data_IF_072044503009
#
_entry.id   IF_072044503009
#
_cell.length_a   1.000
_cell.length_b   1.000
_cell.length_c   1.000
_cell.angle_alpha   90.00
_cell.angle_beta   90.00
_cell.angle_gamma   90.00
#
_symmetry.space_group_name_H-M   'P 1'
#
loop_
_entity.id
_entity.type
_entity.pdbx_description
1 polymer ?
#
# COMPACT_ATOMS: atom_id res chain seq x y z
N UNK A 1 -7.17 -5.13 -18.91
CA UNK A 1 -5.66 -4.93 -18.06
C UNK A 1 -6.60 -4.51 -16.34
N UNK A 2 -6.08 -6.15 -15.68
CA UNK A 2 -6.97 -5.91 -14.41
C UNK A 2 -5.77 -5.19 -13.28
N UNK A 3 -6.84 -4.34 -12.38
CA UNK A 3 -6.36 -3.51 -11.16
C UNK A 3 -6.51 -3.60 -10.33
N UNK A 4 -5.83 -4.32 -9.10
CA UNK A 4 -5.93 -3.64 -7.74
C UNK A 4 -5.76 -2.73 -7.08
N UNK A 5 -6.39 -2.12 -6.54
CA UNK A 5 -6.62 -0.95 -5.48
C UNK A 5 -6.31 -0.91 -3.92
N UNK A 6 -5.93 -0.62 -3.45
CA UNK A 6 -5.91 -0.71 -2.07
C UNK A 6 -5.69 0.75 -1.06
N UNK A 7 -6.58 0.68 -0.16
CA UNK A 7 -7.15 1.90 0.77
C UNK A 7 -6.38 1.56 2.24
N UNK A 8 -6.61 2.01 3.18
CA UNK A 8 -6.33 1.42 4.39
C UNK A 8 -7.70 1.85 5.07
N UNK A 9 -8.15 1.31 6.18
CA UNK A 9 -8.86 1.84 6.97
C UNK A 9 -8.71 2.43 8.11
N UNK A 10 -9.52 2.46 9.37
CA UNK A 10 -9.31 3.74 10.09
C UNK A 10 -8.22 3.55 10.97
N UNK A 11 -7.03 4.48 11.12
CA UNK A 11 -6.44 4.46 12.29
C UNK A 11 -6.23 6.23 12.84
N UNK A 12 -5.08 6.58 13.95
CA UNK A 12 -5.21 7.34 14.22
C UNK A 12 -6.16 8.68 14.79
N UNK A 13 -5.84 9.90 14.00
CA UNK A 13 -7.27 10.61 14.06
C UNK A 13 -8.24 10.64 12.79
N UNK A 14 -8.28 9.58 12.01
CA UNK A 14 -8.95 9.29 10.60
C UNK A 14 -9.82 8.28 10.97
N UNK A 15 -10.85 8.74 11.15
CA UNK A 15 -12.37 8.11 11.64
C UNK A 15 -12.79 7.21 10.36
N UNK A 16 -12.87 8.20 8.91
CA UNK A 16 -12.89 7.41 7.74
C UNK A 16 -11.22 7.76 7.23
N UNK A 17 -10.91 7.34 6.15
CA UNK A 17 -9.83 7.48 5.92
C UNK A 17 -9.95 7.67 4.59
N UNK A 18 -9.17 8.54 4.00
CA UNK A 18 -9.21 9.31 2.79
C UNK A 18 -8.71 8.73 1.71
N UNK A 19 -7.88 7.43 1.85
CA UNK A 19 -7.38 6.69 1.81
C UNK A 19 -8.28 5.47 0.77
N UNK A 20 -8.81 5.11 2.11
CA UNK A 20 -10.04 3.61 1.62
C UNK A 20 -11.33 4.17 0.86
N UNK A 21 -11.46 5.91 1.19
CA UNK A 21 -12.53 6.44 1.17
C UNK A 21 -12.59 6.79 -1.06
N UNK A 22 -11.42 6.67 -1.47
CA UNK A 22 -10.75 7.23 -2.67
C UNK A 22 -10.61 5.73 -3.61
N UNK A 23 -10.21 4.89 -2.78
CA UNK A 23 -10.31 3.59 -3.47
C UNK A 23 -11.77 2.73 -3.58
N UNK A 24 -13.07 3.01 -2.67
CA UNK A 24 -13.89 2.56 -2.61
C UNK A 24 -14.76 3.09 -3.42
N UNK A 25 -14.42 3.99 -4.08
CA UNK A 25 -15.44 4.93 -5.21
C UNK A 25 -14.80 4.62 -6.76
N UNK A 26 -13.74 3.55 -6.84
CA UNK A 26 -13.67 2.82 -7.92
C UNK A 26 -13.81 1.60 -8.01
N UNK A 27 -13.73 1.19 -7.15
CA UNK A 27 -14.60 -0.30 -7.08
C UNK A 27 -15.19 -0.96 -8.59
N UNK A 28 -15.65 -1.65 -9.56
CA UNK A 28 -15.85 -2.41 -10.18
C UNK A 28 -16.19 -1.67 -11.44
N UNK A 29 -15.02 -0.58 -11.78
CA UNK A 29 -15.20 0.88 -12.75
C UNK A 29 -14.49 -0.05 -14.15
N UNK A 30 -15.72 -0.06 -15.47
CA UNK A 30 -14.76 -0.39 -16.24
C UNK A 30 -14.03 1.24 -16.91
N UNK A 31 -12.90 1.02 -17.32
CA UNK A 31 -11.83 2.49 -17.88
C UNK A 31 -11.24 2.32 -19.18
N UNK A 32 -11.24 3.36 -20.04
CA UNK A 32 -9.59 2.61 -21.07
C UNK A 32 -8.58 3.23 -20.48
N UNK A 33 -7.39 2.81 -20.72
CA UNK A 33 -6.21 3.27 -20.94
C UNK A 33 -5.73 4.71 -22.21
N UNK A 34 -4.49 4.71 -21.93
CA UNK A 34 -4.17 5.76 -22.65
C UNK A 34 -3.77 4.76 -23.91
N UNK A 35 -3.37 3.79 -24.42
CA UNK A 35 -3.08 3.03 -25.43
C UNK A 35 -4.70 2.27 -25.69
N UNK A 36 -5.56 2.93 -25.65
CA UNK A 36 -7.12 2.34 -25.56
C UNK A 36 -7.48 0.86 -25.00
N UNK A 37 -6.97 0.38 -24.07
CA UNK A 37 -7.14 -0.79 -23.77
C UNK A 37 -8.19 -0.93 -22.69
N UNK A 38 -8.97 -1.83 -22.82
CA UNK A 38 -9.95 -2.24 -21.40
C UNK A 38 -9.69 -2.03 -20.01
N UNK A 39 -9.87 -1.47 -18.43
CA UNK A 39 -9.03 -2.08 -17.42
C UNK A 39 -10.41 -1.60 -16.44
N UNK A 40 -10.16 -3.10 -16.03
CA UNK A 40 -11.24 -3.74 -14.80
C UNK A 40 -10.41 -3.13 -13.48
N UNK A 41 -11.19 -2.37 -13.00
CA UNK A 41 -10.67 -1.72 -11.10
C UNK A 41 -11.72 -2.77 -10.20
N UNK A 42 -10.66 -3.11 -9.31
CA UNK A 42 -11.22 -3.85 -8.47
C UNK A 42 -10.44 -3.39 -6.92
N UNK A 43 -11.22 -2.77 -5.62
CA UNK A 43 -10.41 -1.92 -4.21
C UNK A 43 -10.34 -3.28 -3.67
N UNK A 44 -9.59 -3.11 -2.36
CA UNK A 44 -9.54 -3.58 -1.10
C UNK A 44 -9.33 -3.20 -0.30
N UNK A 45 -10.26 -3.14 1.02
CA UNK A 45 -9.70 -2.59 2.27
C UNK A 45 -8.69 -2.77 2.71
N UNK A 46 -7.47 -2.24 3.36
CA UNK A 46 -6.55 -3.07 4.32
C UNK A 46 -6.13 -2.45 5.32
N UNK A 47 -5.69 -3.15 6.83
CA UNK A 47 -5.65 -2.61 8.08
C UNK A 47 -4.43 -2.08 8.50
N UNK A 48 -4.39 -1.18 9.32
CA UNK A 48 -2.82 -0.57 9.52
C UNK A 48 -2.39 -1.71 10.66
N UNK A 49 -1.94 -2.77 10.19
CA UNK A 49 -1.24 -3.48 10.96
C UNK A 49 -0.45 -4.46 9.76
N UNK A 50 0.51 -5.05 10.59
CA UNK A 50 1.86 -5.25 9.74
C UNK A 50 1.74 -6.93 9.99
N UNK A 51 0.89 -7.69 10.91
CA UNK A 51 0.27 -9.30 10.66
C UNK A 51 -0.63 -9.29 9.48
N UNK A 52 -1.38 -8.52 9.03
CA UNK A 52 -1.84 -8.38 8.03
C UNK A 52 -1.66 -8.14 7.05
N UNK A 53 -0.67 -6.80 5.99
CA UNK A 53 0.17 -6.71 5.23
C UNK A 53 1.34 -8.50 5.22
N UNK A 54 1.11 -8.96 5.80
CA UNK A 54 2.31 -9.58 5.92
C UNK A 54 1.14 -11.23 5.30
N UNK A 55 -0.13 -10.90 5.45
CA UNK A 55 -0.75 -11.77 4.97
C UNK A 55 -1.42 -11.88 3.63
N UNK A 56 -1.67 -10.35 3.53
CA UNK A 56 -2.94 -9.85 2.44
C UNK A 56 -1.16 -10.01 1.22
N UNK A 57 -0.33 -9.46 0.99
CA UNK A 57 0.34 -9.21 0.09
C UNK A 57 0.79 -10.38 -0.72
N UNK A 58 1.24 -11.29 0.08
CA UNK A 58 1.50 -12.52 -0.75
C UNK A 58 0.28 -12.61 -1.49
N UNK A 59 -0.72 -13.19 -1.15
CA UNK A 59 -1.76 -13.49 -1.46
C UNK A 59 -2.20 -12.43 -2.94
N UNK A 60 -2.23 -11.12 -2.96
CA UNK A 60 -3.11 -10.74 -3.97
C UNK A 60 -1.86 -10.48 -5.11
N UNK A 61 -0.76 -11.22 -4.97
CA UNK A 61 0.59 -11.15 -5.73
C UNK A 61 0.41 -13.16 -6.32
N UNK A 62 -0.32 -13.60 -5.71
CA UNK A 62 -0.52 -15.13 -5.85
C UNK A 62 0.49 -16.09 -5.53
N UNK A 63 0.84 -15.88 -4.44
CA UNK A 63 2.02 -16.17 -3.81
C UNK A 63 1.23 -16.71 -2.29
N UNK A 64 1.62 -17.73 -1.02
CA UNK A 64 1.04 -17.75 0.19
C UNK A 64 1.86 -17.08 0.94
N UNK A 65 1.71 -16.42 2.10
CA UNK A 65 2.25 -15.97 3.23
C UNK A 65 3.57 -16.57 3.38
N UNK A 66 4.52 -16.21 3.86
CA UNK A 66 6.02 -16.83 4.31
C UNK A 66 6.68 -16.17 5.77
N UNK A 67 5.83 -14.89 6.02
CA UNK A 67 6.53 -14.61 7.55
C UNK A 67 5.71 -15.59 8.61
N UNK A 68 6.30 -15.75 9.72
CA UNK A 68 5.21 -16.50 10.64
C UNK A 68 4.63 -15.40 11.52
N UNK A 69 4.83 -14.27 11.24
CA UNK A 69 3.94 -13.52 11.90
C UNK A 69 2.53 -12.99 11.01
N UNK A 70 2.20 -13.64 9.63
CA UNK A 70 0.94 -13.32 9.03
C UNK A 70 -0.02 -13.86 9.70
N UNK A 71 -0.93 -12.45 9.56
CA UNK A 71 -2.62 -13.13 10.23
C UNK A 71 -3.51 -12.11 9.27
N UNK A 72 -4.72 -13.29 9.26
CA UNK A 72 -5.57 -12.79 8.14
C UNK A 72 -6.62 -11.98 9.18
N UNK A 73 -6.51 -10.65 9.04
CA UNK A 73 -7.13 -9.54 10.01
C UNK A 73 -8.72 -9.30 9.19
N UNK A 74 -9.59 -8.97 10.13
CA UNK A 74 -10.88 -9.29 9.53
C UNK A 74 -11.47 -7.72 10.59
N UNK A 75 -11.48 -6.69 9.66
CA UNK A 75 -12.03 -5.34 10.55
C UNK A 75 -13.05 -5.01 11.69
N UNK A 76 -12.42 -4.82 12.78
CA UNK A 76 -13.25 -4.64 13.94
C UNK A 76 -14.47 -3.64 14.36
N UNK A 77 -14.61 -3.09 13.00
CA UNK A 77 -15.83 -2.23 12.95
C UNK A 77 -17.02 -3.20 12.47
N UNK A 78 -16.55 -4.41 11.47
CA UNK A 78 -17.22 -5.31 11.25
C UNK A 78 -17.17 -6.54 12.32
N UNK A 79 -18.07 -6.74 13.20
CA UNK A 79 -18.14 -7.39 14.17
C UNK A 79 -19.45 -8.35 13.03
N UNK A 80 -18.72 -9.78 12.39
CA UNK A 80 -19.47 -10.95 11.69
C UNK A 80 -18.60 -11.36 10.84
N UNK A 81 -18.09 -12.11 11.17
CA UNK A 81 -17.63 -13.43 10.48
C UNK A 81 -19.28 -14.16 10.03
N UNK A 82 -19.04 -14.10 8.68
CA UNK A 82 -19.80 -14.97 7.81
C UNK A 82 -19.66 -16.38 7.59
N UNK A 83 -19.63 -17.31 7.77
CA UNK A 83 -18.72 -18.77 7.06
C UNK A 83 -19.80 -18.92 6.02
N UNK A 84 -20.72 -18.90 5.26
CA UNK A 84 -21.32 -19.02 4.50
C UNK A 84 -21.47 -18.20 2.91
N UNK A 85 -20.32 -17.56 2.96
CA UNK A 85 -20.04 -16.62 2.09
C UNK A 85 -18.76 -17.51 1.06
N UNK A 86 -18.40 -18.36 1.39
CA UNK A 86 -16.98 -18.65 0.56
C UNK A 86 -16.52 -18.65 -0.67
N UNK A 87 -16.21 -17.87 -1.01
CA UNK A 87 -15.55 -17.36 -2.40
C UNK A 87 -14.76 -17.11 -2.05
N UNK A 88 -13.52 -16.77 -3.04
CA UNK A 88 -13.13 -16.76 -4.48
C UNK A 88 -11.70 -17.32 -5.06
N UNK A 89 -11.44 -17.54 -5.76
CA UNK A 89 -9.74 -18.36 -6.40
C UNK A 89 -8.78 -17.25 -6.29
N UNK A 90 -7.79 -17.98 -5.59
CA UNK A 90 -6.32 -17.58 -5.97
C UNK A 90 -4.98 -18.08 -7.05
N UNK A 91 -4.56 -17.42 -7.31
CA UNK A 91 -3.55 -17.92 -8.78
C UNK A 91 -3.38 -18.85 -8.93
N UNK A 92 -3.81 -20.19 -8.13
CA UNK A 92 -3.47 -21.34 -8.15
C UNK A 92 -5.06 -22.54 -7.90
N UNK A 93 -6.29 -21.37 -8.04
CA UNK A 93 -7.36 -21.77 -8.11
C UNK A 93 -8.28 -21.16 -6.60
N UNK A 94 -7.59 -22.01 -5.53
CA UNK A 94 -8.06 -21.61 -3.86
C UNK A 94 -8.84 -20.55 -3.42
N UNK A 95 -9.90 -20.63 -2.63
CA UNK A 95 -10.29 -19.44 -2.41
C UNK A 95 -9.74 -18.55 -1.59
N UNK A 96 -9.75 -17.18 -1.69
CA UNK A 96 -9.74 -16.07 -0.88
C UNK A 96 -10.14 -16.44 0.56
N UNK A 97 -9.25 -16.72 2.02
CA UNK A 97 -9.49 -16.62 3.00
C UNK A 97 -10.95 -16.08 3.62
N UNK A 98 -11.91 -16.32 4.03
CA UNK A 98 -12.95 -15.69 4.65
C UNK A 98 -12.55 -14.55 5.27
N UNK A 99 -13.50 -13.09 4.92
CA UNK A 99 -12.96 -11.60 5.17
C UNK A 99 -12.34 -11.12 3.92
N UNK A 100 -11.70 -11.53 3.17
CA UNK A 100 -11.69 -10.66 2.06
C UNK A 100 -12.32 -10.73 0.99
N UNK A 101 -13.97 -9.88 1.01
CA UNK A 101 -15.02 -9.99 0.06
C UNK A 101 -14.89 -9.37 -1.21
N UNK A 102 -15.65 -9.57 -2.21
CA UNK A 102 -15.61 -8.88 -3.30
C UNK A 102 -14.28 -8.76 -4.16
N UNK A 103 -13.60 -9.29 -4.32
CA UNK A 103 -12.41 -9.45 -4.90
C UNK A 103 -12.37 -10.71 -5.71
N UNK A 104 -11.77 -10.42 -7.03
CA UNK A 104 -12.43 -12.01 -8.22
C UNK A 104 -10.78 -12.25 -8.48
N UNK A 105 -9.74 -12.92 -8.38
CA UNK A 105 -8.61 -12.76 -8.94
C UNK A 105 -8.77 -13.27 -10.23
N UNK A 106 -8.11 -12.51 -10.89
CA UNK A 106 -8.27 -12.65 -12.95
C UNK A 106 -8.40 -13.61 -13.26
N UNK A 107 -8.69 -14.48 -14.48
CA UNK A 107 -8.15 -16.24 -14.31
C UNK A 107 -7.30 -16.40 -15.13
N UNK A 108 -6.13 -15.01 -15.29
CA UNK A 108 -4.68 -15.47 -15.52
C UNK A 108 -4.00 -15.81 -14.34
N UNK A 109 -4.12 -15.61 -12.96
CA UNK A 109 -3.68 -15.64 -11.72
C UNK A 109 -3.04 -14.64 -10.84
N UNK A 110 -3.22 -13.48 -11.55
CA UNK A 110 -2.17 -12.30 -10.89
C UNK A 110 -3.07 -11.37 -11.60
N UNK A 111 -3.13 -9.58 -10.90
CA UNK A 111 -2.89 -8.76 -11.32
C UNK A 111 -1.85 -8.08 -12.26
N UNK A 112 -2.33 -7.15 -13.69
CA UNK A 112 -1.41 -6.56 -13.75
C UNK A 112 -0.69 -5.24 -13.46
N UNK A 113 -1.75 -5.09 -12.32
CA UNK A 113 -1.77 -3.34 -11.80
C UNK A 113 -1.64 -3.64 -10.06
N UNK A 114 -0.97 -3.16 -9.36
CA UNK A 114 -1.19 -3.23 -8.05
C UNK A 114 -1.12 -1.74 -7.05
N UNK A 115 -1.99 -1.50 -7.06
CA UNK A 115 -1.90 0.41 -6.63
C UNK A 115 -2.26 0.47 -5.24
N UNK A 116 -1.53 1.10 -4.32
CA UNK A 116 -1.78 1.12 -2.98
C UNK A 116 -1.90 2.83 -2.96
N UNK A 117 -3.00 2.63 -1.98
CA UNK A 117 -3.25 4.27 -1.35
C UNK A 117 -2.77 4.39 0.24
N UNK A 118 -2.17 5.29 0.56
CA UNK A 118 -2.11 5.78 2.10
C UNK A 118 -2.29 7.31 2.09
N UNK A 119 -2.75 8.33 3.04
CA UNK A 119 -2.80 9.29 3.87
C UNK A 119 -1.67 9.99 4.22
N UNK A 120 -1.12 11.09 2.75
CA UNK A 120 0.06 11.91 3.22
C UNK A 120 0.05 12.86 4.15
N UNK A 121 1.31 14.19 2.92
CA UNK A 121 0.99 15.19 3.25
C UNK A 121 -0.33 15.75 2.63
N UNK A 122 -0.59 16.87 3.66
CA UNK A 122 -1.80 18.10 3.67
C UNK A 122 -2.10 19.04 2.11
N UNK A 123 -0.91 18.86 1.56
CA UNK A 123 -1.04 20.34 0.41
C UNK A 123 -0.55 19.69 -0.88
N UNK A 124 -0.66 17.99 -1.15
CA UNK A 124 -0.24 17.44 -2.85
C UNK A 124 -0.37 15.75 -2.51
N UNK A 125 -1.12 15.43 -3.26
CA UNK A 125 -1.00 14.03 -3.90
C UNK A 125 0.52 13.43 -4.45
N UNK A 126 1.04 12.76 -3.88
CA UNK A 126 2.64 12.19 -3.62
C UNK A 126 2.48 10.96 -4.47
N UNK A 127 3.14 10.47 -5.74
CA UNK A 127 3.61 9.48 -6.58
C UNK A 127 4.77 9.06 -6.28
N UNK A 128 4.58 7.97 -5.34
CA UNK A 128 6.18 7.27 -4.55
C UNK A 128 6.73 6.46 -5.76
N UNK A 129 7.81 6.27 -5.39
CA UNK A 129 9.08 5.63 -6.39
C UNK A 129 10.31 4.48 -5.57
N UNK A 130 9.99 4.77 -4.44
CA UNK A 130 10.70 3.06 -3.76
C UNK A 130 10.08 3.10 -2.49
N UNK A 131 10.33 2.29 -1.83
CA UNK A 131 10.14 1.37 -0.60
C UNK A 131 11.30 0.75 -0.11
N UNK A 132 11.52 0.87 1.41
CA UNK A 132 12.29 0.27 2.22
C UNK A 132 11.89 -1.18 2.95
N UNK A 133 12.70 -1.87 3.48
CA UNK A 133 12.96 -3.16 4.25
C UNK A 133 12.87 -2.87 5.66
N UNK A 134 13.58 -2.01 6.43
CA UNK A 134 13.84 -1.85 7.99
C UNK A 134 13.56 -0.22 8.12
N UNK A 135 13.35 0.11 9.22
CA UNK A 135 13.17 0.87 10.31
C UNK A 135 11.68 1.68 10.60
N UNK A 136 10.35 0.18 10.78
CA UNK A 136 9.70 0.16 11.10
C UNK A 136 9.40 0.09 12.46
N UNK A 137 9.81 1.21 13.31
CA UNK A 137 9.92 1.43 14.83
C UNK A 137 8.16 1.60 15.33
N UNK A 138 7.59 1.82 14.73
CA UNK A 138 6.20 2.50 14.92
C UNK A 138 5.03 1.07 15.61
N UNK A 139 4.34 1.30 16.36
CA UNK A 139 3.46 0.28 16.94
C UNK A 139 2.19 0.34 15.99
N UNK A 140 1.41 -0.57 14.83
CA UNK A 140 0.43 -0.51 14.37
C UNK A 140 -1.01 -0.08 15.34
N UNK A 141 -2.12 -0.21 14.65
CA UNK A 141 -3.11 -0.05 15.60
C UNK A 141 -3.71 -1.14 16.33
N UNK A 142 -3.01 -2.31 16.44
CA UNK A 142 -3.08 -3.19 17.43
C UNK A 142 -2.28 -3.05 18.50
N UNK A 143 -0.55 -1.75 18.41
CA UNK A 143 -0.22 -1.99 18.82
C UNK A 143 1.26 -2.65 18.80
N UNK A 144 0.92 -3.76 18.24
CA UNK A 144 2.12 -4.52 17.60
C UNK A 144 3.10 -3.54 16.47
N UNK A 145 4.66 -4.12 17.03
CA UNK A 145 5.48 -3.48 15.94
C UNK A 145 5.98 -4.38 14.67
N UNK A 146 6.65 -4.10 13.88
CA UNK A 146 6.87 -4.78 12.75
C UNK A 146 8.28 -6.11 13.17
N UNK A 147 8.04 -6.64 12.52
CA UNK A 147 9.13 -8.04 12.83
C UNK A 147 10.54 -7.76 12.72
N UNK A 148 11.08 -8.22 13.81
CA UNK A 148 12.44 -7.98 13.74
C UNK A 148 13.37 -8.54 12.36
N UNK A 149 13.96 -7.56 11.81
CA UNK A 149 14.83 -7.70 10.53
C UNK A 149 15.77 -8.94 10.70
N UNK A 150 15.62 -9.98 9.89
CA UNK A 150 16.66 -10.82 9.82
C UNK A 150 18.08 -10.71 9.81
N UNK A 151 18.00 -10.00 9.27
CA UNK A 151 19.91 -8.82 10.05
C UNK A 151 19.78 -8.01 10.75
N UNK A 152 20.68 -7.52 11.36
CA UNK A 152 20.57 -6.16 12.82
C UNK A 152 21.51 -5.54 11.59
N UNK A 153 21.55 -5.28 10.36
CA UNK A 153 22.98 -4.57 9.74
C UNK A 153 21.58 -3.24 9.43
N UNK A 154 22.30 -1.79 10.04
CA UNK A 154 21.68 -0.45 10.07
C UNK A 154 22.29 0.10 8.72
N UNK A 155 22.43 -0.12 7.66
CA UNK A 155 22.83 0.67 6.43
C UNK A 155 22.05 1.77 6.50
N UNK A 156 21.19 2.08 7.26
CA UNK A 156 20.33 3.41 7.00
C UNK A 156 20.04 4.03 8.20
N UNK A 157 20.29 3.43 9.71
CA UNK A 157 20.34 4.50 10.72
C UNK A 157 21.61 5.78 10.86
N UNK A 158 22.50 5.49 10.06
CA UNK A 158 23.43 6.51 10.00
C UNK A 158 23.43 7.91 10.29
N UNK A 159 22.38 8.47 10.31
CA UNK A 159 21.36 9.32 10.32
C UNK A 159 20.38 9.25 11.29
N UNK A 160 20.85 9.57 12.65
CA UNK A 160 19.92 10.02 13.82
C UNK A 160 18.67 11.10 14.13
N UNK A 161 18.35 11.68 12.84
CA UNK A 161 17.69 12.13 12.42
C UNK A 161 16.51 11.84 11.36
N UNK A 162 15.25 12.39 11.65
CA UNK A 162 13.91 11.29 10.49
C UNK A 162 13.98 12.24 10.15
N UNK A 163 13.53 11.75 9.07
CA UNK A 163 13.33 12.27 7.42
C UNK A 163 12.16 12.83 7.49
N UNK A 164 11.62 13.84 6.78
CA UNK A 164 10.52 14.22 6.90
C UNK A 164 9.31 13.41 6.67
N UNK A 165 9.23 12.32 5.38
CA UNK A 165 8.26 11.53 5.74
C UNK A 165 7.67 11.10 6.96
N UNK A 166 8.99 10.43 7.67
CA UNK A 166 9.20 9.89 8.90
C UNK A 166 8.52 10.72 9.71
N UNK A 167 8.78 12.09 10.00
CA UNK A 167 8.10 13.55 10.88
C UNK A 167 6.41 13.48 10.40
N UNK A 168 6.19 13.74 9.46
CA UNK A 168 4.67 13.54 8.88
C UNK A 168 4.08 12.25 9.55
N UNK A 169 4.17 10.92 9.38
CA UNK A 169 3.64 10.34 9.63
C UNK A 169 3.40 9.66 11.36
N UNK A 170 4.02 10.37 11.90
CA UNK A 170 3.93 10.87 13.57
C UNK A 170 3.12 11.31 13.72
N UNK A 171 3.11 12.44 13.04
CA UNK A 171 2.20 14.05 12.90
C UNK A 171 0.73 13.23 12.68
N UNK A 172 0.55 12.28 12.05
CA UNK A 172 -0.65 11.96 11.13
C UNK A 172 -1.31 10.81 12.30
N UNK A 173 -0.02 10.30 13.36
CA UNK A 173 -0.77 9.27 14.44
C UNK A 173 -0.54 10.22 15.54
N UNK A 174 -0.33 11.40 15.60
CA UNK A 174 -0.34 11.93 16.89
C UNK A 174 0.48 11.24 17.67
N UNK A 175 1.95 11.20 17.62
CA UNK A 175 3.07 10.21 18.61
C UNK A 175 3.52 11.71 18.59
N UNK A 176 3.57 11.60 20.12
CA UNK A 176 4.49 12.55 20.73
C UNK A 176 6.19 12.13 20.41
N UNK A 177 6.95 12.16 20.29
CA UNK A 177 8.33 12.34 19.92
C UNK A 177 9.03 10.43 21.17
N UNK A 178 8.76 9.66 20.49
CA UNK A 178 9.06 8.64 21.40
C UNK A 178 10.66 8.46 20.14
N UNK A 179 12.10 8.81 20.97
CA UNK A 179 13.27 8.44 20.27
C UNK A 179 13.39 7.02 20.78
N UNK A 180 13.66 6.01 19.27
CA UNK A 180 13.93 4.94 18.94
C UNK A 180 14.99 4.69 20.27
N UNK A 181 15.23 3.53 21.39
CA UNK A 181 16.44 3.42 21.64
C UNK A 181 17.66 3.16 20.70
N UNK A 182 18.62 3.67 21.21
CA UNK A 182 20.20 2.93 19.69
C UNK A 182 19.92 1.91 20.69
N UNK A 183 19.56 1.28 21.93
CA UNK A 183 19.00 -0.67 22.03
C UNK A 183 18.17 -0.92 21.34
N UNK A 184 17.12 -0.47 20.37
CA UNK A 184 16.10 -1.16 19.97
C UNK A 184 16.47 -1.74 18.93
N UNK A 185 15.81 -3.10 18.79
CA UNK A 185 16.07 -3.81 17.73
C UNK A 185 15.81 -3.64 16.50
N UNK A 186 16.24 -3.70 15.09
CA UNK A 186 16.17 -3.32 13.62
C UNK A 186 14.49 -3.88 13.65
N UNK A 187 14.05 -3.15 12.92
CA UNK A 187 12.94 -3.53 12.35
C UNK A 187 12.49 -3.50 11.00
N UNK A 188 11.74 -4.58 10.60
CA UNK A 188 11.11 -4.48 9.06
C UNK A 188 11.40 -6.41 8.59
N UNK A 189 11.26 -6.22 7.02
CA UNK A 189 11.54 -7.60 7.03
C UNK A 189 12.54 -8.64 7.00
N UNK A 190 11.65 -9.99 7.84
CA UNK A 190 12.30 -11.19 8.00
C UNK A 190 12.31 -11.96 6.98
N UNK A 191 11.75 -13.46 7.51
CA UNK A 191 12.04 -14.64 6.71
C UNK A 191 10.92 -14.11 5.56
N UNK A 192 11.29 -15.10 4.62
CA UNK A 192 10.82 -14.85 3.26
C UNK A 192 11.44 -13.52 2.16
N UNK A 193 12.01 -12.47 3.05
CA UNK A 193 12.80 -11.48 2.12
C UNK A 193 13.89 -11.03 2.60
N UNK A 194 14.94 -12.28 2.39
CA UNK A 194 16.51 -12.60 2.68
C UNK A 194 16.95 -11.61 1.47
N UNK A 195 16.28 -12.36 0.10
CA UNK A 195 16.80 -11.96 -1.08
C UNK A 195 16.59 -10.38 -1.47
N UNK A 196 16.15 -9.88 -1.14
CA UNK A 196 15.44 -8.37 -1.28
C UNK A 196 16.60 -7.13 -0.83
N UNK A 197 16.76 -6.75 -1.54
CA UNK A 197 17.74 -5.13 -1.10
C UNK A 197 17.04 -4.87 -0.58
N UNK A 198 17.48 -3.55 0.40
CA UNK A 198 17.34 -2.44 1.75
C UNK A 198 16.22 -2.14 0.93
N UNK A 199 16.13 -1.05 -0.42
CA UNK A 199 15.44 -0.73 -0.99
C UNK A 199 14.84 -1.07 -2.53
N UNK A 200 13.42 -1.08 -2.64
CA UNK A 200 13.10 -1.37 -3.85
C UNK A 200 12.27 -0.32 -4.60
N UNK A 201 12.40 -0.66 -5.87
CA UNK A 201 11.70 0.78 -6.98
C UNK A 201 10.49 -0.09 -7.90
N UNK A 202 9.48 1.35 -8.03
CA UNK A 202 8.55 0.38 -9.01
C UNK A 202 9.34 1.01 -10.29
N UNK A 203 8.98 0.18 -11.02
CA UNK A 203 9.37 -0.15 -12.63
C UNK A 203 8.14 1.05 -13.52
N UNK A 204 7.27 1.75 -13.19
CA UNK A 204 6.26 2.81 -13.46
C UNK A 204 6.87 4.09 -13.37
N UNK A 205 6.89 4.46 -14.72
CA UNK A 205 7.95 6.18 -15.05
C UNK A 205 6.64 7.12 -14.51
N UNK A 206 7.43 7.37 -13.06
CA UNK A 206 6.49 8.02 -12.10
C UNK A 206 6.73 9.87 -12.70
N UNK A 207 7.75 9.99 -13.04
CA UNK A 207 7.99 11.24 -13.58
C UNK A 207 6.76 11.75 -15.10
N UNK A 208 7.00 10.75 -16.02
CA UNK A 208 6.03 10.89 -16.73
C UNK A 208 4.62 10.94 -16.51
N UNK A 209 4.16 10.18 -15.73
CA UNK A 209 3.22 9.58 -15.03
C UNK A 209 2.34 11.03 -14.48
N UNK A 210 3.69 11.95 -13.35
CA UNK A 210 3.22 13.04 -12.95
C UNK A 210 2.96 14.17 -13.78
N UNK A 211 3.79 14.03 -15.04
CA UNK A 211 4.15 15.19 -16.04
C UNK A 211 2.73 14.74 -16.55
N UNK A 212 2.05 13.79 -16.99
CA UNK A 212 1.01 13.33 -17.51
C UNK A 212 -0.59 13.66 -16.99
N UNK A 213 -0.06 13.50 -15.79
CA UNK A 213 -1.88 14.07 -14.99
C UNK A 213 -1.50 15.63 -14.80
N UNK A 214 -0.20 16.05 -14.48
CA UNK A 214 -0.52 17.68 -14.67
C UNK A 214 -0.18 18.24 -16.15
N UNK A 215 -0.38 18.13 -17.05
CA UNK A 215 -0.38 18.70 -18.33
C UNK A 215 -1.58 18.50 -19.17
N UNK A 216 -2.03 16.79 -19.64
CA UNK A 216 -3.06 16.55 -19.74
C UNK A 216 -4.23 15.97 -19.30
N UNK A 217 -4.27 15.83 -17.81
CA UNK A 217 -5.31 15.99 -17.13
C UNK A 217 -5.63 17.02 -15.94
N UNK A 218 -4.75 18.06 -16.30
CA UNK A 218 -4.90 19.35 -15.98
C UNK A 218 -5.03 19.16 -14.15
N UNK A 219 -4.30 18.23 -13.68
CA UNK A 219 -4.26 17.76 -11.89
C UNK A 219 -3.25 18.91 -11.53
N UNK A 220 -3.31 19.56 -10.37
CA UNK A 220 -2.96 20.19 -9.50
C UNK A 220 -2.06 19.70 -8.53
N UNK A 221 -1.50 20.36 -7.84
CA UNK A 221 -0.80 19.84 -6.24
C UNK A 221 -0.29 18.44 -6.54
N UNK A 222 0.57 17.99 -7.70
CA UNK A 222 1.13 16.63 -7.51
C UNK A 222 2.39 16.78 -7.86
N UNK A 223 3.14 15.46 -6.77
CA UNK A 223 4.93 15.70 -6.54
C UNK A 223 5.36 13.99 -6.71
N UNK A 224 6.24 13.53 -7.44
CA UNK A 224 6.68 12.52 -7.35
C UNK A 224 7.32 12.93 -5.79
N UNK A 225 7.66 11.21 -5.60
CA UNK A 225 8.41 11.72 -4.03
C UNK A 225 9.28 10.20 -3.99
N UNK A 226 10.25 10.28 -3.07
CA UNK A 226 11.01 8.63 -2.97
C UNK A 226 11.01 8.22 -2.30
N UNK A 227 10.46 9.08 -0.73
CA UNK A 227 10.48 8.32 0.65
C UNK A 227 9.12 8.09 0.99
N UNK A 228 8.61 7.37 1.20
CA UNK A 228 7.53 6.90 1.69
C UNK A 228 6.93 6.81 2.87
N UNK A 229 7.80 7.11 3.67
CA UNK A 229 7.95 7.43 5.26
C UNK A 229 8.55 5.71 5.51
N UNK A 230 8.79 5.68 7.12
CA UNK A 230 9.16 4.04 8.20
C UNK A 230 7.55 3.42 8.47
N UNK A 231 6.45 3.79 8.31
CA UNK A 231 5.56 3.13 8.94
C UNK A 231 4.35 2.19 7.45
N UNK A 232 3.39 1.67 8.10
CA UNK A 232 2.70 0.36 6.86
C UNK A 232 2.32 0.95 5.48
N UNK A 233 2.95 2.61 5.15
CA UNK A 233 2.46 2.92 3.79
C UNK A 233 3.94 2.45 3.18
N UNK A 234 4.94 2.65 3.73
CA UNK A 234 6.49 2.26 2.91
C UNK A 234 6.42 0.78 3.11
N UNK A 235 5.68 -0.22 4.42
CA UNK A 235 5.59 -1.39 4.26
C UNK A 235 5.07 -2.13 3.13
N UNK A 236 3.51 -1.90 2.57
CA UNK A 236 2.46 -2.24 2.12
C UNK A 236 3.36 -2.26 0.48
N UNK A 237 4.24 -0.78 0.36
CA UNK A 237 4.67 -1.09 -0.81
C UNK A 237 5.99 -1.81 -1.46
N UNK A 238 6.84 -1.56 -0.19
CA UNK A 238 8.16 -2.50 -0.08
C UNK A 238 7.86 -4.04 -0.23
N UNK A 239 6.65 -4.31 0.48
CA UNK A 239 6.36 -5.75 0.46
C UNK A 239 5.53 -6.13 -0.81
N UNK A 240 4.98 -5.30 -1.46
CA UNK A 240 4.11 -5.47 -3.21
C UNK A 240 5.64 -5.65 -3.75
N UNK A 241 6.07 -4.79 -3.77
CA UNK A 241 7.35 -4.71 -5.17
C UNK A 241 7.85 -6.03 -4.99
N UNK A 242 7.83 -6.19 -3.48
CA UNK A 242 9.37 -7.37 -3.56
C UNK A 242 8.58 -8.73 -3.89
N UNK A 243 6.91 -9.02 -3.17
CA UNK A 243 5.99 -9.99 -4.00
C UNK A 243 5.91 -9.93 -5.23
N UNK A 244 5.89 -8.99 -6.27
CA UNK A 244 5.41 -8.76 -7.56
C UNK A 244 6.78 -9.35 -8.33
N UNK A 245 7.92 -9.13 -8.00
CA UNK A 245 8.90 -9.38 -8.12
C UNK A 245 9.24 -10.84 -7.98
N UNK A 246 9.03 -11.20 -6.98
CA UNK A 246 9.22 -12.73 -6.58
C UNK A 246 8.27 -13.83 -7.47
N UNK A 247 6.59 -13.63 -7.73
CA UNK A 247 5.95 -13.57 -8.39
C UNK A 247 6.44 -14.35 -10.04
N UNK A 248 7.30 -13.05 -10.28
CA UNK A 248 7.53 -13.24 -11.54
C UNK A 248 6.52 -12.98 -13.21
N UNK A 249 5.27 -12.67 -12.44
CA UNK A 249 4.39 -12.14 -13.94
C UNK A 249 4.15 -11.00 -14.36
N UNK A 250 5.11 -10.01 -14.55
CA UNK A 250 5.40 -8.67 -14.55
C UNK A 250 4.20 -7.79 -14.05
N UNK A 251 3.14 -8.25 -13.13
CA UNK A 251 2.90 -7.15 -11.96
C UNK A 251 3.54 -6.00 -11.86
N UNK A 252 3.27 -5.16 -11.89
CA UNK A 252 3.62 -3.43 -12.00
C UNK A 252 2.65 -2.85 -10.50
N UNK A 253 3.56 -2.14 -9.77
CA UNK A 253 3.19 -1.84 -8.26
C UNK A 253 3.52 0.01 -8.33
N UNK A 254 1.88 0.39 -7.77
CA UNK A 254 2.47 1.55 -7.51
C UNK A 254 1.85 2.11 -5.96
N UNK A 255 2.79 2.91 -5.59
CA UNK A 255 2.01 3.53 -3.99
C UNK A 255 1.69 5.28 -4.64
N UNK A 256 0.37 5.64 -4.28
CA UNK A 256 -0.06 7.30 -3.98
C UNK A 256 -0.21 7.36 -2.87
N UNK A 257 0.33 7.92 -2.23
CA UNK A 257 -0.12 9.44 -1.19
C UNK A 257 -1.29 10.05 -1.35
N UNK A 258 -2.20 10.62 -0.70
CA UNK A 258 -3.30 10.69 -1.08
C UNK A 258 -3.70 12.49 0.22
N UNK A 259 -3.35 13.44 -0.22
CA UNK A 259 -3.84 14.15 1.64
C UNK A 259 -5.41 13.89 2.30
N UNK A 260 -5.28 14.55 3.62
CA UNK A 260 -6.31 14.92 3.96
C UNK A 260 -7.82 15.32 3.02
N UNK A 261 -8.80 14.67 3.52
CA UNK A 261 -9.98 15.42 2.99
C UNK A 261 -10.08 16.51 2.81
N UNK A 262 -10.61 17.53 1.82
CA UNK A 262 -11.29 18.70 1.70
C UNK A 262 -9.54 19.94 1.97
N UNK A 263 -8.37 19.25 2.09
CA UNK A 263 -7.22 19.63 1.82
C UNK A 263 -6.30 19.02 0.80
N UNK A 264 -5.85 19.80 -0.33
CA UNK A 264 -6.54 20.55 -1.19
C UNK A 264 -7.71 19.89 -2.06
N UNK A 265 -8.19 19.08 -1.67
CA UNK A 265 -8.79 18.13 -2.51
C UNK A 265 -10.26 17.55 -1.72
N UNK A 266 -11.14 17.39 -2.47
CA UNK A 266 -12.80 16.54 -2.74
C UNK A 266 -12.35 15.22 -2.61
N UNK A 267 -13.01 14.43 -2.07
CA UNK A 267 -12.92 13.19 -2.29
C UNK A 267 -13.16 12.83 -4.17
N UNK A 268 -13.91 13.52 -4.22
CA UNK A 268 -14.43 13.02 -6.45
C UNK A 268 -13.00 13.53 -7.09
N UNK A 269 -12.60 14.53 -6.27
CA UNK A 269 -11.13 15.22 -6.81
C UNK A 269 -10.36 14.11 -6.64
N UNK A 270 -9.76 13.25 -5.46
CA UNK A 270 -8.80 12.41 -5.16
C UNK A 270 -9.09 11.07 -6.72
N UNK A 271 -10.69 10.62 -6.42
CA UNK A 271 -10.90 9.54 -6.86
C UNK A 271 -10.32 9.90 -8.64
N UNK A 272 -10.96 10.97 -9.26
CA UNK A 272 -10.67 11.38 -10.11
C UNK A 272 -8.83 11.72 -10.52
N UNK A 273 -8.09 11.83 -9.25
CA UNK A 273 -6.92 11.81 -9.93
C UNK A 273 -6.06 10.53 -10.08
N UNK A 274 -6.91 9.86 -9.37
CA UNK A 274 -6.18 7.91 -9.06
C UNK A 274 -6.66 7.05 -10.20
N UNK A 275 -7.91 7.45 -10.62
CA UNK A 275 -8.71 7.16 -12.17
C UNK A 275 -8.14 7.23 -12.93
N UNK A 276 -7.08 8.32 -13.42
CA UNK A 276 -6.77 9.04 -14.13
C UNK A 276 -5.41 8.31 -14.47
N UNK A 277 -4.38 8.30 -13.19
CA UNK A 277 -3.51 7.31 -12.96
C UNK A 277 -3.28 5.96 -13.29
N UNK A 278 -4.70 5.17 -12.83
CA UNK A 278 -5.18 4.06 -13.69
C UNK A 278 -4.78 4.69 -15.19
N UNK A 279 -5.81 5.20 -15.61
CA UNK A 279 -6.17 5.15 -17.27
C UNK A 279 -4.47 5.64 -18.10
N UNK A 280 -3.87 6.13 -17.54
CA UNK A 280 -2.15 6.32 -17.70
C UNK A 280 -1.67 4.71 -18.37
N UNK A 281 -2.21 3.63 -17.53
CA UNK A 281 -1.40 2.17 -17.10
C UNK A 281 -1.01 1.80 -19.06
#
# INVERSE_FOLDING_TARGET
IEVLITGFGRFGKYEKNPSWLCAEGLHGLEVESKDKRKVHIQTIQTSVAYSHLLDLIPRIHGSKPSAPEAKVFYDTESERFDPKSGLGPQGNGSPFPEGYRDITIPKKGYFDHVIHIGVGYPDHVAIETGGHKRGYQLPDVKKEKAPIATDQSDTLRREAKLTPAEERERENMQIKTTNGHHSDPIRGFGQGYEQFPDEMFTENDVPALVEWLQKEKHHKHLKQSKDAGRFLCDYIFYASLCEAKKAGKGTRVQFIHVPPLDTPYSIEELQSIVKDAVCWI
#
